data_IF_050798921718
#
_entry.id   IF_050798921718
#
_cell.length_a   1.000
_cell.length_b   1.000
_cell.length_c   1.000
_cell.angle_alpha   90.00
_cell.angle_beta   90.00
_cell.angle_gamma   90.00
#
_symmetry.space_group_name_H-M   'P 1'
#
loop_
_entity.id
_entity.type
_entity.pdbx_description
1 polymer ?
#
# COMPACT_ATOMS: atom_id res chain seq x y z
N UNK A 1 -13.16 -18.84 -29.75
CA UNK A 1 -12.87 -17.46 -28.54
C UNK A 1 -12.91 -15.95 -29.32
N UNK A 2 -13.01 -15.37 -29.37
CA UNK A 2 -13.00 -13.82 -29.75
C UNK A 2 -11.78 -13.19 -29.48
N UNK A 3 -11.44 -12.35 -30.30
CA UNK A 3 -10.22 -11.61 -29.71
C UNK A 3 -10.10 -10.63 -28.73
N UNK A 4 -11.79 -10.05 -28.48
CA UNK A 4 -12.07 -9.43 -27.11
C UNK A 4 -11.99 -10.22 -26.02
N UNK A 5 -12.13 -11.53 -26.40
CA UNK A 5 -12.50 -12.26 -25.05
C UNK A 5 -10.94 -12.91 -24.68
N UNK A 6 -9.70 -13.04 -25.81
CA UNK A 6 -8.71 -13.41 -25.21
C UNK A 6 -7.99 -12.05 -24.61
N UNK A 7 -8.15 -10.51 -25.24
CA UNK A 7 -7.95 -9.55 -24.56
C UNK A 7 -7.78 -9.55 -22.93
N UNK A 8 -9.73 -9.63 -23.02
CA UNK A 8 -10.44 -9.35 -21.27
C UNK A 8 -9.36 -10.41 -20.63
N UNK A 9 -8.82 -12.00 -20.98
CA UNK A 9 -8.46 -12.83 -19.83
C UNK A 9 -7.02 -12.37 -19.67
N UNK A 10 -6.00 -11.65 -21.01
CA UNK A 10 -4.82 -11.45 -20.62
C UNK A 10 -5.23 -10.09 -19.64
N UNK A 11 -5.77 -9.15 -19.83
CA UNK A 11 -6.13 -7.89 -18.99
C UNK A 11 -6.54 -8.44 -17.39
N UNK A 12 -7.42 -9.39 -17.24
CA UNK A 12 -7.27 -10.26 -15.67
C UNK A 12 -6.40 -11.01 -15.18
N UNK A 13 -5.79 -11.21 -16.02
CA UNK A 13 -4.56 -11.91 -15.61
C UNK A 13 -3.46 -11.37 -15.15
N UNK A 14 -3.22 -9.99 -15.63
CA UNK A 14 -2.08 -8.60 -15.47
C UNK A 14 -2.98 -8.33 -13.94
N UNK A 15 -4.10 -8.05 -14.18
CA UNK A 15 -4.78 -7.44 -12.75
C UNK A 15 -4.84 -8.04 -11.69
N UNK A 16 -4.85 -9.35 -11.82
CA UNK A 16 -4.69 -10.52 -11.02
C UNK A 16 -3.32 -10.21 -10.14
N UNK A 17 -2.49 -10.74 -11.05
CA UNK A 17 -1.08 -10.79 -10.38
C UNK A 17 -0.39 -8.96 -9.64
N UNK A 18 -0.87 -8.25 -10.45
CA UNK A 18 -0.82 -6.66 -9.61
C UNK A 18 -1.34 -6.87 -8.16
N UNK A 19 -2.81 -7.35 -7.84
CA UNK A 19 -3.15 -7.10 -6.94
C UNK A 19 -2.28 -7.80 -5.78
N UNK A 20 -2.16 -9.29 -6.03
CA UNK A 20 -1.50 -10.27 -5.62
C UNK A 20 -0.14 -10.05 -5.50
N UNK A 21 0.70 -8.78 -5.84
CA UNK A 21 1.78 -8.03 -5.26
C UNK A 21 1.52 -7.45 -4.47
N UNK A 22 0.36 -6.49 -4.50
CA UNK A 22 0.06 -5.37 -3.43
C UNK A 22 -0.31 -6.03 -2.58
N UNK A 23 -0.97 -7.12 -2.29
CA UNK A 23 -1.77 -7.83 -1.17
C UNK A 23 -0.61 -7.67 -0.19
N UNK A 24 0.67 -8.81 -0.98
CA UNK A 24 2.12 -9.18 -0.15
C UNK A 24 2.56 -8.09 0.65
N UNK A 25 2.45 -7.13 -0.21
CA UNK A 25 3.16 -5.73 0.86
C UNK A 25 2.25 -5.48 1.34
N UNK A 26 1.03 -5.09 1.61
CA UNK A 26 0.11 -5.12 2.49
C UNK A 26 0.36 -5.98 3.88
N UNK A 27 0.57 -7.25 4.01
CA UNK A 27 0.59 -8.26 5.02
C UNK A 27 2.04 -7.97 4.99
N UNK A 28 3.20 -7.68 4.57
CA UNK A 28 4.35 -7.45 4.94
C UNK A 28 4.61 -5.64 6.09
N UNK A 29 3.44 -5.14 5.12
CA UNK A 29 3.19 -3.55 6.14
C UNK A 29 2.09 -3.82 7.55
N UNK A 30 1.33 -4.61 7.46
CA UNK A 30 0.97 -5.53 8.81
C UNK A 30 1.47 -6.17 9.97
N UNK A 31 2.87 -7.05 9.07
CA UNK A 31 4.27 -7.67 10.08
C UNK A 31 4.52 -6.53 10.96
N UNK A 32 5.24 -5.32 10.16
CA UNK A 32 5.92 -4.29 10.03
C UNK A 32 5.99 -3.92 11.38
N UNK A 33 3.96 -3.48 11.14
CA UNK A 33 3.19 -2.28 12.56
C UNK A 33 3.13 -3.40 13.34
N UNK A 34 2.92 -5.06 13.19
CA UNK A 34 3.10 -5.20 14.57
C UNK A 34 4.29 -5.72 15.64
N UNK A 35 5.21 -5.60 14.55
CA UNK A 35 6.92 -5.53 15.50
C UNK A 35 6.81 -4.57 15.54
N UNK A 36 6.04 -2.90 15.97
CA UNK A 36 6.95 -1.53 16.36
C UNK A 36 7.43 -1.26 15.17
N UNK A 37 7.37 -1.64 13.82
CA UNK A 37 8.63 -1.35 12.82
C UNK A 37 9.98 -1.53 13.40
N UNK A 38 9.92 -2.50 14.24
CA UNK A 38 11.28 -2.69 14.75
C UNK A 38 11.84 -2.05 15.86
N UNK A 39 11.05 -0.64 16.43
CA UNK A 39 11.25 0.30 17.57
C UNK A 39 11.15 -0.40 18.66
N UNK A 40 12.30 -0.50 19.67
CA UNK A 40 12.36 -0.43 21.09
C UNK A 40 11.66 0.06 22.07
N UNK A 41 10.49 0.48 22.82
CA UNK A 41 9.78 1.19 23.36
C UNK A 41 10.59 1.87 24.16
N UNK A 42 11.50 1.16 25.26
CA UNK A 42 12.22 1.39 25.94
C UNK A 42 13.77 2.30 25.65
N UNK A 43 14.06 2.40 23.94
CA UNK A 43 15.19 3.38 23.58
C UNK A 43 14.45 3.66 22.32
N UNK A 44 13.01 4.08 21.83
CA UNK A 44 12.75 4.77 20.60
C UNK A 44 13.01 6.56 21.01
N UNK A 45 13.42 7.07 19.50
CA UNK A 45 14.11 8.39 19.41
C UNK A 45 13.36 8.70 18.43
N UNK A 46 13.48 10.44 18.40
CA UNK A 46 13.08 10.86 17.72
C UNK A 46 12.83 10.65 16.23
N UNK A 47 14.01 9.81 15.49
CA UNK A 47 14.31 9.24 14.41
C UNK A 47 13.60 8.42 14.15
N UNK A 48 13.04 7.27 14.94
CA UNK A 48 11.72 6.29 14.14
C UNK A 48 10.62 6.92 14.42
N UNK A 49 10.18 8.09 14.99
CA UNK A 49 9.17 9.36 14.88
C UNK A 49 8.99 9.31 13.13
N UNK A 50 10.08 10.15 12.55
CA UNK A 50 10.47 10.92 11.40
C UNK A 50 10.22 9.68 10.59
N UNK A 51 10.86 8.03 10.62
CA UNK A 51 10.54 7.55 9.68
C UNK A 51 9.38 6.66 9.36
N UNK A 52 8.60 6.61 10.69
CA UNK A 52 7.14 6.12 10.66
C UNK A 52 6.37 7.63 10.14
N UNK A 53 6.27 8.75 10.15
CA UNK A 53 5.70 9.98 9.76
C UNK A 53 6.09 9.71 8.22
N UNK A 54 7.02 9.43 7.71
CA UNK A 54 7.17 9.16 6.06
C UNK A 54 6.31 8.15 5.69
N UNK A 55 6.71 6.99 5.75
CA UNK A 55 5.73 5.41 5.22
C UNK A 55 4.13 6.14 6.18
N UNK A 56 3.76 6.23 7.00
CA UNK A 56 2.33 6.68 6.67
C UNK A 56 1.70 8.00 5.75
N UNK A 57 2.94 9.28 5.79
CA UNK A 57 2.75 10.08 4.09
C UNK A 57 2.59 9.27 2.86
N UNK A 58 3.26 8.34 2.56
CA UNK A 58 3.22 7.32 1.73
C UNK A 58 1.97 6.78 1.58
N UNK A 59 1.29 6.30 2.55
CA UNK A 59 -0.10 5.03 2.67
C UNK A 59 -1.31 6.19 2.36
N UNK A 60 -1.17 7.76 3.06
CA UNK A 60 -2.16 8.26 2.89
C UNK A 60 -2.39 8.80 1.69
N UNK A 61 -0.88 9.12 0.68
CA UNK A 61 -1.24 9.64 -0.67
C UNK A 61 -2.06 8.38 -1.87
N UNK A 62 -1.91 7.31 -1.33
CA UNK A 62 -2.47 5.97 -2.16
C UNK A 62 -3.57 5.85 -1.82
N UNK A 63 -4.55 5.90 -0.06
CA UNK A 63 -5.60 6.06 0.19
C UNK A 63 -6.27 7.44 -0.36
N UNK A 64 -5.96 8.75 -0.73
CA UNK A 64 -6.27 9.51 -0.65
C UNK A 64 -6.34 9.71 -2.08
N UNK A 65 -5.21 9.34 -3.18
CA UNK A 65 -5.38 9.10 -4.67
C UNK A 65 -7.27 8.39 -5.07
N UNK A 66 -6.90 6.69 -4.19
CA UNK A 66 -7.92 6.10 -4.52
C UNK A 66 -9.92 6.47 -4.25
N UNK A 67 -9.77 7.08 -2.69
CA UNK A 67 -11.19 7.55 -2.58
C UNK A 67 -10.58 9.12 -2.97
N UNK A 68 -10.12 9.66 -3.53
CA UNK A 68 -10.64 11.02 -4.69
C UNK A 68 -10.56 12.02 -3.48
N UNK A 69 -9.55 12.25 -2.66
CA UNK A 69 -9.44 13.39 -1.39
C UNK A 69 -8.56 14.38 -1.33
N UNK A 70 -8.15 14.54 -3.12
CA UNK A 70 -7.45 15.69 -2.84
C UNK A 70 -8.07 16.81 -3.79
N UNK A 71 -7.84 17.60 -3.54
CA UNK A 71 -8.60 19.52 -4.60
C UNK A 71 -10.05 19.41 -4.08
N UNK A 72 -10.62 18.36 -4.33
CA UNK A 72 -12.19 17.55 -4.41
C UNK A 72 -12.69 17.27 -3.16
N UNK A 73 -11.93 17.40 -1.74
CA UNK A 73 -12.52 17.44 -0.44
C UNK A 73 -12.83 18.99 -0.08
N UNK A 74 -13.77 19.24 -0.68
CA UNK A 74 -14.36 20.77 0.29
C UNK A 74 -13.27 21.80 1.34
#
# INVERSE_FOLDING_TARGET
>A
MTKRDANQRKSLEAFLARKAEFDALLADLQRMSAEHFGANPDAVLWGEVGNLEFYTAQMRRVTDAYFKRGEHAE
#
